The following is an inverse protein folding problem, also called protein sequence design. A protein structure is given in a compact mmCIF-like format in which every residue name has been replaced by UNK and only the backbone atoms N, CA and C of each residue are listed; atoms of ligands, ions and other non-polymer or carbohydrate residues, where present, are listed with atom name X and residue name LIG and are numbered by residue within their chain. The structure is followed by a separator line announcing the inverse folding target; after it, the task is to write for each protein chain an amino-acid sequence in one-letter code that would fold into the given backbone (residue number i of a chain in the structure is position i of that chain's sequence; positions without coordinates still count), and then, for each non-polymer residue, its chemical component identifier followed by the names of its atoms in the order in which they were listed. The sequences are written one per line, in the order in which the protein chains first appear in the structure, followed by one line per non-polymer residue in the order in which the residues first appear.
data_IF_626844288696
#
_entry.id   IF_626844288696
#
_cell.length_a   1.000
_cell.length_b   1.000
_cell.length_c   1.000
_cell.angle_alpha   90.00
_cell.angle_beta   90.00
_cell.angle_gamma   90.00
#
_symmetry.space_group_name_H-M   'P 1'
#
loop_
_entity.id
_entity.type
_entity.pdbx_description
1 polymer ?
#
# COMPACT_ATOMS: atom_id res chain seq x y z
N UNK A 1 -21.31 13.52 48.04
CA UNK A 1 -20.86 12.49 47.89
C UNK A 1 -21.18 11.96 46.42
N UNK A 2 -20.41 12.31 45.47
CA UNK A 2 -20.52 12.15 43.87
C UNK A 2 -19.67 10.19 43.77
N UNK A 3 -20.62 9.28 43.72
CA UNK A 3 -19.94 7.99 43.49
C UNK A 3 -19.56 7.68 42.00
N UNK A 4 -17.84 7.69 42.26
CA UNK A 4 -17.89 7.75 40.87
C UNK A 4 -17.98 6.20 40.50
N UNK A 5 -18.25 6.04 39.08
CA UNK A 5 -18.67 4.71 38.81
C UNK A 5 -17.54 4.27 38.66
N UNK A 6 -17.12 3.05 39.59
CA UNK A 6 -16.83 1.29 39.75
C UNK A 6 -16.59 1.00 37.80
N UNK A 7 -15.46 1.66 37.55
CA UNK A 7 -15.54 1.24 35.68
C UNK A 7 -15.01 -0.11 35.84
N UNK A 8 -15.72 -1.50 35.65
CA UNK A 8 -15.63 -2.87 35.66
C UNK A 8 -14.62 -3.14 34.25
N UNK A 9 -13.40 -2.64 34.31
CA UNK A 9 -12.21 -2.75 33.96
C UNK A 9 -11.34 -3.06 34.80
N UNK A 10 -11.25 -4.45 33.51
CA UNK A 10 -10.16 -5.14 34.47
C UNK A 10 -8.74 -4.83 33.53
N UNK A 11 -7.73 -4.43 35.07
CA UNK A 11 -6.53 -4.10 35.13
C UNK A 11 -5.65 -5.54 34.13
N UNK A 12 -4.84 -5.34 32.94
CA UNK A 12 -3.99 -5.70 32.34
C UNK A 12 -2.62 -5.18 31.83
N UNK A 13 -1.69 -5.81 31.58
CA UNK A 13 -0.53 -5.42 31.36
C UNK A 13 0.00 -5.50 29.93
N UNK A 14 0.62 -4.61 29.34
CA UNK A 14 1.16 -5.12 27.69
C UNK A 14 2.38 -5.70 27.96
N UNK A 15 2.21 -7.00 27.37
CA UNK A 15 3.26 -8.70 27.00
C UNK A 15 4.11 -8.16 25.82
N UNK A 16 3.50 -7.56 24.76
CA UNK A 16 4.14 -7.28 23.63
C UNK A 16 3.68 -6.86 22.78
N UNK A 17 3.85 -6.26 21.87
CA UNK A 17 3.77 -5.22 20.33
C UNK A 17 4.34 -6.26 19.49
N UNK A 18 2.74 -5.79 18.52
CA UNK A 18 2.86 -6.56 17.13
C UNK A 18 2.77 -5.58 16.05
N UNK A 19 3.95 -5.66 15.17
CA UNK A 19 4.08 -4.27 13.98
C UNK A 19 3.32 -5.32 12.75
N UNK A 20 1.99 -4.56 12.09
CA UNK A 20 1.92 -4.83 10.98
C UNK A 20 0.78 -3.98 10.03
N UNK A 21 0.47 -4.54 8.87
CA UNK A 21 0.14 -3.75 7.92
C UNK A 21 -1.61 -3.65 8.05
N UNK A 22 -2.53 -2.67 8.49
CA UNK A 22 -3.97 -3.11 8.35
C UNK A 22 -4.69 -3.16 7.19
N UNK A 23 -5.09 -4.51 7.46
CA UNK A 23 -6.06 -4.91 6.00
C UNK A 23 -7.54 -4.52 5.77
N UNK A 24 -7.85 -4.03 4.65
CA UNK A 24 -9.13 -3.42 4.49
C UNK A 24 -10.56 -3.69 5.71
N UNK A 25 -10.52 -5.08 5.92
CA UNK A 25 -10.88 -5.58 7.14
C UNK A 25 -11.31 -4.94 8.26
N UNK A 26 -9.62 -5.36 8.74
CA UNK A 26 -9.50 -4.23 10.12
C UNK A 26 -9.77 -3.16 10.30
N UNK A 27 -9.10 -2.00 8.98
CA UNK A 27 -9.50 -0.77 8.63
C UNK A 27 -10.67 -0.57 9.03
N UNK A 28 -12.22 -1.30 8.73
CA UNK A 28 -13.46 -1.42 8.49
C UNK A 28 -13.77 -1.64 10.21
N UNK A 29 -13.60 -2.61 10.31
CA UNK A 29 -14.02 -2.97 12.03
C UNK A 29 -13.15 -2.13 13.10
N UNK A 30 -12.33 -1.44 12.89
CA UNK A 30 -12.16 -0.68 13.71
C UNK A 30 -12.99 0.93 13.81
N UNK A 31 -13.01 0.76 12.47
CA UNK A 31 -14.39 2.18 12.08
C UNK A 31 -15.73 2.25 13.22
N UNK A 32 -16.19 3.35 13.41
CA UNK A 32 -17.46 3.49 14.02
C UNK A 32 -18.58 3.27 13.30
N UNK A 33 -18.28 3.12 11.88
CA UNK A 33 -19.51 3.16 10.84
C UNK A 33 -19.15 1.98 9.97
N UNK A 34 -20.06 1.36 9.65
CA UNK A 34 -19.65 0.32 8.81
C UNK A 34 -19.71 1.33 7.12
N UNK A 35 -19.83 2.74 7.15
CA UNK A 35 -20.19 3.49 5.43
C UNK A 35 -18.49 4.00 6.01
N UNK A 36 -17.96 4.16 4.46
CA UNK A 36 -16.84 5.10 4.18
C UNK A 36 -17.55 6.51 4.37
N UNK A 37 -16.55 7.30 4.90
CA UNK A 37 -16.50 8.92 4.76
C UNK A 37 -16.37 9.33 2.92
N UNK A 38 -17.79 9.61 2.79
CA UNK A 38 -17.16 9.89 1.20
C UNK A 38 -17.78 12.03 1.17
N UNK A 39 -17.74 12.55 1.67
CA UNK A 39 -17.61 13.92 1.67
C UNK A 39 -17.28 14.44 3.38
N UNK A 40 -16.69 16.03 2.73
CA UNK A 40 -15.61 16.75 3.53
C UNK A 40 -16.48 17.02 5.05
N UNK A 41 -17.82 17.41 4.64
CA UNK A 41 -18.82 17.45 5.29
C UNK A 41 -18.77 16.16 7.19
N UNK A 42 -18.21 15.32 6.74
CA UNK A 42 -18.67 13.93 7.86
C UNK A 42 -17.45 14.53 8.70
N UNK A 43 -16.58 14.97 7.88
CA UNK A 43 -15.07 14.85 9.11
C UNK A 43 -15.16 15.98 10.48
N UNK A 44 -16.63 16.75 10.56
CA UNK A 44 -16.52 17.25 11.65
C UNK A 44 -18.03 16.35 12.62
N UNK A 45 -17.83 15.34 12.12
CA UNK A 45 -19.11 14.90 12.58
C UNK A 45 -19.17 14.24 13.98
N UNK A 46 -19.89 14.59 14.83
CA UNK A 46 -19.50 14.29 16.41
C UNK A 46 -19.40 12.85 16.52
N UNK A 47 -19.65 12.05 15.73
CA UNK A 47 -19.15 10.46 16.29
C UNK A 47 -17.69 9.86 15.56
N UNK A 48 -17.00 11.15 15.07
CA UNK A 48 -15.40 10.79 15.05
C UNK A 48 -14.57 11.12 16.22
N UNK A 49 -15.23 12.28 16.76
CA UNK A 49 -14.86 12.76 18.83
C UNK A 49 -15.12 14.39 18.60
N UNK A 50 -14.19 14.78 19.14
CA UNK A 50 -13.87 16.21 19.66
C UNK A 50 -12.98 16.45 18.89
N UNK A 51 -12.51 18.21 19.13
CA UNK A 51 -13.76 19.14 19.54
C UNK A 51 -14.73 18.80 18.88
N UNK A 52 -15.97 19.65 18.77
CA UNK A 52 -17.11 20.11 18.76
C UNK A 52 -17.47 21.31 19.46
N UNK A 53 -18.30 22.26 18.66
CA UNK A 53 -18.68 23.68 18.93
C UNK A 53 -19.76 23.46 19.82
N UNK A 54 -20.52 22.01 19.73
CA UNK A 54 -21.62 22.33 20.66
C UNK A 54 -22.10 20.78 20.68
N UNK A 55 -22.14 20.20 22.22
CA UNK A 55 -22.71 18.89 22.24
C UNK A 55 -21.85 17.58 22.99
N UNK A 56 -22.02 16.81 22.86
CA UNK A 56 -20.90 15.56 23.38
C UNK A 56 -20.68 14.67 22.28
N UNK A 57 -19.74 13.77 22.50
CA UNK A 57 -19.44 12.70 21.11
C UNK A 57 -20.48 11.65 20.91
N UNK A 58 -21.36 11.45 19.90
CA UNK A 58 -21.53 10.54 19.77
C UNK A 58 -21.75 8.82 19.94
N UNK A 59 -20.17 8.72 19.96
CA UNK A 59 -19.95 7.48 19.68
C UNK A 59 -19.02 7.12 21.67
N UNK A 60 -18.75 7.81 22.45
CA UNK A 60 -18.22 7.49 23.32
C UNK A 60 -19.08 8.58 24.32
N UNK A 61 -19.70 9.38 24.29
CA UNK A 61 -21.13 10.26 25.14
C UNK A 61 -20.15 11.16 25.64
N UNK A 62 -18.97 11.17 25.68
CA UNK A 62 -18.09 12.58 26.32
C UNK A 62 -18.48 13.89 25.69
N UNK A 63 -18.15 14.73 26.46
CA UNK A 63 -18.32 16.35 26.39
C UNK A 63 -17.39 17.07 26.32
N UNK A 64 -16.41 16.50 27.55
CA UNK A 64 -15.26 17.24 27.77
C UNK A 64 -13.90 16.92 26.93
N UNK A 65 -13.65 17.92 26.46
CA UNK A 65 -11.87 17.51 25.13
C UNK A 65 -11.55 16.95 26.52
N UNK A 66 -10.20 15.91 25.75
CA UNK A 66 -9.51 14.94 26.59
C UNK A 66 -10.18 13.66 27.48
N UNK A 67 -11.48 13.93 27.38
CA UNK A 67 -12.12 12.71 27.20
C UNK A 67 -12.66 11.44 26.30
N UNK A 68 -12.07 12.23 25.52
CA UNK A 68 -12.42 11.51 24.12
C UNK A 68 -10.84 11.29 23.53
N UNK A 69 -10.73 10.02 23.19
CA UNK A 69 -9.03 9.32 22.48
C UNK A 69 -9.68 9.83 20.95
N UNK A 70 -10.84 9.79 20.58
CA UNK A 70 -10.97 9.85 19.06
C UNK A 70 -11.38 8.88 18.51
N UNK A 71 -12.63 8.55 17.14
CA UNK A 71 -12.80 7.38 16.89
C UNK A 71 -12.77 7.45 15.32
N UNK A 72 -12.07 5.94 14.83
CA UNK A 72 -11.61 6.24 13.14
C UNK A 72 -12.56 5.93 12.35
N UNK A 73 -12.73 6.80 11.41
CA UNK A 73 -13.60 6.29 10.04
C UNK A 73 -12.77 5.87 9.16
N UNK A 74 -13.11 5.33 8.02
CA UNK A 74 -12.51 5.13 7.02
C UNK A 74 -12.68 5.77 5.51
N UNK A 75 -12.17 6.36 4.66
CA UNK A 75 -12.31 6.37 3.22
C UNK A 75 -11.69 5.36 2.46
N UNK A 76 -12.81 4.95 1.50
CA UNK A 76 -12.88 4.00 0.42
C UNK A 76 -12.00 4.56 -0.30
N UNK A 77 -11.06 4.03 -1.40
CA UNK A 77 -10.41 4.66 -2.38
C UNK A 77 -10.64 4.00 -3.70
N UNK A 78 -11.25 4.99 -4.58
CA UNK A 78 -12.26 4.31 -6.09
C UNK A 78 -10.93 3.56 -6.50
N UNK A 79 -9.51 3.44 -6.37
CA UNK A 79 -8.70 2.55 -7.24
C UNK A 79 -7.45 2.13 -5.74
N UNK A 80 -6.93 1.11 -5.49
CA UNK A 80 -5.71 0.41 -5.26
C UNK A 80 -4.68 1.78 -5.55
N UNK A 81 -4.12 2.29 -4.76
CA UNK A 81 -2.88 3.05 -4.68
C UNK A 81 -1.48 2.42 -3.77
N UNK A 82 -0.59 2.27 -4.21
CA UNK A 82 0.55 1.95 -3.44
C UNK A 82 0.86 2.80 -2.57
N UNK A 83 1.64 2.70 -1.10
CA UNK A 83 1.61 3.11 -0.35
C UNK A 83 3.30 4.14 -0.39
N UNK A 84 3.43 5.14 -0.46
CA UNK A 84 4.54 5.94 -0.93
C UNK A 84 5.78 5.57 -0.34
N UNK A 85 5.49 5.38 0.91
CA UNK A 85 7.00 4.76 1.86
C UNK A 85 7.52 3.13 1.59
N UNK A 86 6.39 2.30 0.68
CA UNK A 86 6.71 1.25 0.33
C UNK A 86 6.84 0.66 -1.27
N UNK A 87 7.29 2.26 -1.96
CA UNK A 87 7.43 2.01 -3.19
C UNK A 87 8.91 1.14 -3.84
N UNK A 88 10.08 1.62 -2.59
CA UNK A 88 11.02 1.35 -2.89
C UNK A 88 11.14 -0.81 -2.89
N UNK A 89 10.34 -1.00 -1.69
CA UNK A 89 10.54 -2.10 -1.85
C UNK A 89 9.53 -2.98 -2.13
N UNK A 90 8.37 -2.49 -2.64
CA UNK A 90 7.89 -2.66 -4.11
C UNK A 90 8.47 -3.42 -5.17
N UNK A 91 9.90 -2.00 -5.61
CA UNK A 91 10.54 -2.50 -6.73
C UNK A 91 11.59 -3.65 -6.01
N UNK A 92 11.81 -3.48 -4.90
CA UNK A 92 12.48 -5.02 -4.48
C UNK A 92 12.29 -6.35 -4.69
N UNK A 93 10.87 -6.57 -4.02
CA UNK A 93 10.35 -7.37 -4.53
C UNK A 93 10.10 -7.84 -6.08
N UNK A 94 9.55 -6.36 -6.89
CA UNK A 94 9.47 -7.12 -8.02
C UNK A 94 10.80 -7.04 -9.11
N UNK A 95 11.66 -7.05 -8.77
CA UNK A 95 12.68 -7.26 -9.37
C UNK A 95 13.25 -8.55 -9.09
N UNK A 96 13.09 -9.57 -8.13
CA UNK A 96 13.43 -10.45 -7.92
C UNK A 96 11.99 -11.69 -8.66
N UNK A 97 11.18 -10.80 -9.39
CA UNK A 97 9.89 -11.74 -9.81
C UNK A 97 10.49 -11.69 -11.51
N UNK A 98 9.82 -12.55 -12.34
CA UNK A 98 9.42 -12.37 -13.72
C UNK A 98 8.35 -11.93 -13.96
N UNK A 99 8.07 -10.85 -14.73
CA UNK A 99 6.59 -10.21 -14.32
C UNK A 99 5.67 -10.69 -15.29
N UNK A 100 5.89 -11.37 -16.76
CA UNK A 100 5.29 -12.71 -16.50
C UNK A 100 4.91 -13.55 -16.72
N UNK A 101 5.88 -14.77 -15.99
CA UNK A 101 5.19 -15.70 -15.07
C UNK A 101 4.61 -15.61 -13.40
N UNK A 102 5.59 -14.29 -12.91
CA UNK A 102 5.23 -14.75 -11.46
C UNK A 102 5.81 -15.30 -11.13
N UNK A 103 7.03 -15.69 -11.31
CA UNK A 103 7.88 -16.87 -10.51
C UNK A 103 9.26 -16.54 -10.35
N UNK A 104 9.81 -16.70 -9.14
CA UNK A 104 11.02 -16.14 -8.64
C UNK A 104 11.98 -16.35 -9.52
N UNK A 105 12.84 -14.98 -10.24
CA UNK A 105 13.94 -15.00 -10.76
C UNK A 105 15.14 -16.35 -9.61
N UNK A 106 15.25 -17.43 -10.42
CA UNK A 106 16.33 -18.26 -10.19
C UNK A 106 18.01 -17.43 -10.24
N UNK A 107 18.31 -16.67 -9.21
CA UNK A 107 19.35 -16.04 -8.31
C UNK A 107 20.39 -17.53 -8.57
N UNK A 108 21.04 -17.56 -9.28
CA UNK A 108 22.67 -18.59 -8.81
C UNK A 108 23.10 -17.72 -8.03
N UNK A 109 23.53 -17.79 -6.68
CA UNK A 109 24.44 -16.96 -5.57
C UNK A 109 25.09 -17.14 -6.32
N UNK A 110 26.24 -15.59 -6.66
CA UNK A 110 26.80 -15.40 -7.00
C UNK A 110 28.38 -15.91 -6.38
N UNK A 111 28.40 -17.08 -6.57
CA UNK A 111 30.10 -17.71 -6.30
C UNK A 111 31.03 -16.81 -6.83
N UNK A 112 31.73 -15.43 -6.42
CA UNK A 112 32.69 -15.38 -7.36
C UNK A 112 33.65 -16.39 -7.74
N UNK A 113 33.63 -17.43 -9.03
CA UNK A 113 34.22 -17.91 -9.75
C UNK A 113 34.83 -16.85 -10.87
N UNK A 114 35.74 -17.05 -11.12
CA UNK A 114 36.88 -15.80 -12.83
C UNK A 114 36.05 -16.34 -13.86
N UNK A 115 35.04 -15.30 -14.70
CA UNK A 115 34.97 -15.68 -15.83
C UNK A 115 34.35 -16.63 -16.75
N UNK A 116 33.42 -16.15 -16.69
CA UNK A 116 31.91 -16.21 -17.60
C UNK A 116 30.62 -15.08 -17.17
N UNK A 117 30.24 -14.43 -17.81
CA UNK A 117 29.19 -13.86 -17.97
C UNK A 117 28.01 -14.13 -17.67
N UNK A 118 27.43 -15.10 -16.96
CA UNK A 118 27.07 -16.54 -16.64
C UNK A 118 25.56 -15.53 -17.36
N UNK A 119 24.90 -15.76 -18.09
CA UNK A 119 23.00 -15.39 -18.47
C UNK A 119 22.47 -15.95 -17.61
N UNK A 120 21.46 -14.43 -17.07
CA UNK A 120 20.86 -15.09 -16.34
C UNK A 120 20.03 -16.25 -16.66
N UNK A 121 19.51 -16.98 -15.82
CA UNK A 121 18.48 -18.34 -16.58
C UNK A 121 16.89 -18.24 -16.06
N UNK A 122 16.67 -16.70 -16.62
CA UNK A 122 14.98 -15.92 -16.62
C UNK A 122 14.38 -17.04 -17.31
N UNK A 123 12.86 -17.47 -16.40
CA UNK A 123 12.24 -18.52 -16.20
C UNK A 123 11.58 -18.05 -17.83
N UNK A 124 11.92 -16.86 -18.37
CA UNK A 124 11.52 -16.39 -19.82
C UNK A 124 12.42 -15.40 -20.30
N UNK A 125 12.85 -15.78 -21.90
CA UNK A 125 13.97 -15.21 -22.41
C UNK A 125 13.31 -13.62 -22.86
N UNK A 126 12.13 -13.65 -23.00
CA UNK A 126 11.55 -11.91 -23.54
C UNK A 126 11.67 -10.81 -22.27
N UNK A 127 11.55 -11.41 -21.01
CA UNK A 127 11.39 -10.57 -19.87
C UNK A 127 13.13 -10.50 -19.33
N UNK A 128 13.45 -11.60 -19.42
CA UNK A 128 15.09 -11.55 -19.24
C UNK A 128 15.59 -9.29 -19.07
N UNK A 129 15.39 -9.01 -19.80
CA UNK A 129 16.22 -8.01 -19.99
C UNK A 129 15.17 -6.50 -19.28
N UNK A 130 14.06 -6.93 -18.69
CA UNK A 130 13.27 -5.57 -18.14
C UNK A 130 13.82 -5.33 -16.75
N UNK A 131 14.14 -4.51 -16.73
CA UNK A 131 14.27 -3.82 -15.29
C UNK A 131 13.51 -3.14 -14.54
N UNK A 132 13.29 -2.11 -13.80
CA UNK A 132 12.44 -1.36 -12.54
C UNK A 132 13.36 -0.77 -12.36
N UNK A 133 12.75 0.59 -12.07
CA UNK A 133 13.90 2.06 -11.83
C UNK A 133 12.51 2.79 -11.29
N UNK A 134 13.53 3.32 -9.69
CA UNK A 134 12.22 4.32 -9.04
C UNK A 134 12.64 5.53 -10.02
N UNK A 135 11.42 6.15 -9.86
CA UNK A 135 11.53 7.85 -10.52
C UNK A 135 10.97 8.63 -9.39
N UNK A 136 11.58 9.53 -9.06
CA UNK A 136 10.73 10.53 -8.39
C UNK A 136 10.70 12.03 -8.96
N UNK A 137 9.66 12.63 -8.91
CA UNK A 137 9.03 14.11 -9.34
C UNK A 137 9.76 15.07 -8.55
N UNK A 138 10.18 16.28 -8.61
CA UNK A 138 10.65 17.78 -7.86
C UNK A 138 8.99 17.71 -6.84
N UNK A 139 7.95 17.23 -6.99
CA UNK A 139 6.89 17.62 -6.42
C UNK A 139 6.89 16.43 -5.17
N UNK A 140 7.59 15.59 -5.09
CA UNK A 140 7.82 14.51 -3.92
C UNK A 140 7.28 13.47 -4.69
N UNK A 141 6.12 12.82 -5.62
CA UNK A 141 5.51 12.02 -5.61
C UNK A 141 6.78 10.88 -6.71
N UNK A 142 6.37 9.11 -6.12
CA UNK A 142 7.50 8.44 -6.35
C UNK A 142 6.97 7.86 -7.42
N UNK A 143 7.01 6.79 -8.41
CA UNK A 143 6.64 5.84 -9.19
C UNK A 143 7.54 4.94 -9.95
N UNK A 144 6.98 3.65 -9.88
CA UNK A 144 7.91 2.73 -10.85
C UNK A 144 8.24 2.14 -12.13
N UNK A 145 9.32 2.33 -13.05
CA UNK A 145 8.96 2.53 -14.73
C UNK A 145 10.05 1.03 -14.89
N UNK A 146 9.35 0.67 -15.84
CA UNK A 146 9.83 -0.60 -16.37
C UNK A 146 10.92 0.17 -17.56
N UNK A 147 12.06 -0.50 -17.58
CA UNK A 147 13.23 0.13 -18.52
C UNK A 147 13.13 -1.57 -19.60
N UNK A 148 14.01 -1.72 -20.23
CA UNK A 148 14.59 -2.15 -21.49
C UNK A 148 16.16 -1.71 -21.75
N UNK A 149 17.03 -2.57 -21.80
CA UNK A 149 18.58 -2.53 -21.84
C UNK A 149 18.41 -1.21 -23.03
N UNK A 150 19.85 -0.29 -23.15
CA UNK A 150 19.51 0.69 -24.54
C UNK A 150 19.54 -0.18 -25.67
N UNK A 151 20.41 -1.09 -25.47
CA UNK A 151 21.06 -1.84 -26.47
C UNK A 151 20.57 -2.73 -27.26
N UNK A 152 18.99 -3.31 -26.78
CA UNK A 152 18.57 -3.69 -27.56
C UNK A 152 17.64 -3.43 -28.00
N UNK A 153 17.44 -3.70 -29.71
CA UNK A 153 16.65 -3.28 -30.63
C UNK A 153 14.84 -3.95 -30.16
N UNK A 154 14.22 -2.68 -30.01
CA UNK A 154 12.47 -3.41 -29.47
C UNK A 154 12.21 -4.29 -30.42
N UNK A 155 12.14 -5.39 -29.33
CA UNK A 155 11.41 -6.47 -30.59
C UNK A 155 9.79 -6.43 -30.95
N UNK A 156 9.22 -6.22 -31.67
CA UNK A 156 7.76 -5.73 -31.54
C UNK A 156 7.28 -7.11 -30.65
N UNK A 157 6.33 -6.09 -29.78
CA UNK A 157 5.29 -6.83 -28.79
C UNK A 157 6.31 -7.23 -27.24
N UNK A 158 7.11 -6.83 -27.16
CA UNK A 158 8.00 -6.81 -25.90
C UNK A 158 7.70 -6.60 -24.65
N UNK A 159 6.48 -5.70 -24.88
CA UNK A 159 5.33 -5.23 -23.88
C UNK A 159 3.77 -6.13 -23.43
N UNK A 160 3.59 -7.14 -24.69
CA UNK A 160 2.52 -7.36 -24.54
C UNK A 160 2.04 -8.28 -23.67
N UNK A 161 3.34 -9.06 -22.61
CA UNK A 161 2.78 -9.65 -21.41
C UNK A 161 1.96 -8.96 -20.65
N UNK A 162 2.28 -7.48 -20.89
CA UNK A 162 1.46 -6.52 -19.92
C UNK A 162 0.14 -6.55 -20.13
N UNK A 163 -0.25 -6.54 -21.21
CA UNK A 163 -1.94 -6.82 -21.67
C UNK A 163 -2.56 -7.60 -20.39
N UNK A 164 -2.00 -8.71 -19.80
CA UNK A 164 -2.76 -9.47 -19.17
C UNK A 164 -3.20 -8.91 -18.06
N UNK A 165 -2.61 -7.89 -17.60
CA UNK A 165 -3.07 -6.71 -16.24
C UNK A 165 -3.67 -5.67 -16.89
N UNK A 166 -4.24 -6.02 -18.18
CA UNK A 166 -4.71 -4.27 -18.47
C UNK A 166 -4.21 -3.49 -19.10
N UNK A 167 -2.82 -3.35 -19.55
CA UNK A 167 -2.21 -2.51 -20.42
C UNK A 167 -1.84 -2.53 -21.38
N UNK A 168 -2.24 -1.47 -22.38
CA UNK A 168 -2.77 -1.41 -23.98
C UNK A 168 -1.60 -0.52 -23.97
N UNK A 169 -0.79 -1.21 -25.11
CA UNK A 169 0.08 0.21 -25.56
C UNK A 169 0.10 0.71 -26.92
N UNK A 170 -0.28 1.73 -27.38
CA UNK A 170 -1.05 2.19 -28.46
C UNK A 170 -2.49 2.87 -28.66
N UNK A 171 -2.19 4.30 -29.29
CA UNK A 171 -3.37 4.70 -29.27
C UNK A 171 -4.09 3.95 -30.73
N UNK A 172 -4.19 2.70 -30.51
CA UNK A 172 -5.12 2.25 -31.56
C UNK A 172 -6.70 2.50 -30.95
N UNK A 173 -7.12 2.85 -30.44
CA UNK A 173 -8.30 3.80 -30.98
C UNK A 173 -8.72 4.42 -32.34
N UNK A 174 -9.11 2.90 -32.76
CA UNK A 174 -9.61 3.12 -34.15
C UNK A 174 -11.14 2.39 -34.12
#
# INVERSE_FOLDING_TARGET
MDEIPQSSIFEGEITGIRFGLASQKEICTASISDCPISHSIQLTNPFLGLPLEFGKCESCGTSEPGQCEGHFGYIDLPVPIYHPSHISELKRMLSLLCLKCLKLKRNKIQIKSNGVAERLLSCCEECAQISIREVKNTDGACFLELKLPSRSRLRDGCWNFLERYGFRYGDNFT
#
